data_IF_573999671072
#
_entry.id   IF_573999671072
#
_cell.length_a   1.000
_cell.length_b   1.000
_cell.length_c   1.000
_cell.angle_alpha   90.00
_cell.angle_beta   90.00
_cell.angle_gamma   90.00
#
_symmetry.space_group_name_H-M   'P 1'
#
loop_
_entity.id
_entity.type
_entity.pdbx_description
1 polymer ?
#
# COMPACT_ATOMS: atom_id res chain seq x y z
N UNK A 1 -29.77 33.63 20.82
CA UNK A 1 -30.62 32.52 20.16
C UNK A 1 -30.19 32.44 18.58
N UNK A 2 -29.96 32.72 17.45
CA UNK A 2 -29.37 33.06 16.02
C UNK A 2 -27.74 32.63 16.07
N UNK A 3 -27.40 32.76 17.21
CA UNK A 3 -25.75 32.93 16.85
C UNK A 3 -25.66 31.53 17.90
N UNK A 4 -26.57 30.72 18.58
CA UNK A 4 -26.41 29.83 19.11
C UNK A 4 -26.93 28.33 18.29
N UNK A 5 -28.04 28.37 17.28
CA UNK A 5 -28.21 27.96 16.11
C UNK A 5 -27.04 27.81 14.96
N UNK A 6 -26.27 29.18 14.59
CA UNK A 6 -25.15 29.19 13.81
C UNK A 6 -24.28 28.22 13.78
N UNK A 7 -24.22 28.57 15.19
CA UNK A 7 -22.29 27.58 15.35
C UNK A 7 -22.50 26.26 15.74
N UNK A 8 -24.34 25.76 16.42
CA UNK A 8 -24.40 24.02 16.43
C UNK A 8 -24.65 23.78 14.91
N UNK A 9 -25.65 24.42 14.21
CA UNK A 9 -25.53 24.29 12.32
C UNK A 9 -23.93 23.25 12.13
N UNK A 10 -23.14 24.70 12.31
CA UNK A 10 -21.44 24.32 11.48
C UNK A 10 -20.93 23.57 11.97
N UNK A 11 -21.26 23.10 13.65
CA UNK A 11 -20.33 22.08 14.63
C UNK A 11 -20.96 20.79 13.79
N UNK A 12 -22.36 20.40 13.95
CA UNK A 12 -22.57 19.31 13.07
C UNK A 12 -22.12 18.98 11.88
N UNK A 13 -22.30 19.92 11.35
CA UNK A 13 -22.01 19.87 10.04
C UNK A 13 -20.37 19.23 9.64
N UNK A 14 -19.61 20.14 10.53
CA UNK A 14 -18.05 19.52 10.24
C UNK A 14 -17.94 18.04 10.97
N UNK A 15 -18.90 17.98 11.84
CA UNK A 15 -18.60 16.59 12.51
C UNK A 15 -18.81 15.41 11.43
N UNK A 16 -20.35 15.91 11.06
CA UNK A 16 -20.75 14.93 10.17
C UNK A 16 -20.17 15.24 8.62
N UNK A 17 -19.08 16.06 8.05
CA UNK A 17 -18.23 15.67 6.97
C UNK A 17 -17.42 15.25 7.40
N UNK A 18 -16.64 15.07 8.72
CA UNK A 18 -15.09 14.52 9.44
C UNK A 18 -15.61 13.15 9.24
N UNK A 19 -16.87 12.60 10.12
CA UNK A 19 -17.73 11.29 10.08
C UNK A 19 -17.49 10.68 8.65
N UNK A 20 -18.26 11.23 8.02
CA UNK A 20 -18.46 10.60 6.90
C UNK A 20 -17.17 10.75 5.64
N UNK A 21 -16.26 11.42 5.55
CA UNK A 21 -15.21 11.37 5.09
C UNK A 21 -14.40 10.61 5.48
N UNK A 22 -14.23 9.86 6.73
CA UNK A 22 -13.96 8.90 7.40
C UNK A 22 -14.26 7.15 7.20
N UNK A 23 -15.63 7.36 5.81
CA UNK A 23 -16.10 5.91 5.39
C UNK A 23 -14.90 5.66 4.38
N UNK A 24 -14.18 4.56 4.80
CA UNK A 24 -13.27 3.80 4.28
C UNK A 24 -13.45 3.92 2.74
N UNK A 25 -12.98 4.64 2.59
CA UNK A 25 -12.27 4.44 0.86
C UNK A 25 -11.21 2.89 0.71
N UNK A 26 -12.14 1.91 0.18
CA UNK A 26 -10.97 1.04 0.46
C UNK A 26 -9.54 1.08 -0.32
N UNK A 27 -8.65 0.79 0.43
CA UNK A 27 -7.04 1.39 0.48
C UNK A 27 -6.59 0.26 -0.70
N UNK A 28 -6.49 0.81 -1.60
CA UNK A 28 -5.40 0.46 -2.58
C UNK A 28 -4.41 -0.47 -2.08
N UNK A 29 -4.10 -1.77 -2.59
CA UNK A 29 -2.46 -2.14 -2.11
C UNK A 29 -1.39 -1.58 -3.14
N UNK A 30 -1.99 -1.31 -4.63
CA UNK A 30 -0.90 -0.88 -5.89
C UNK A 30 -1.52 0.35 -6.31
N UNK A 31 -0.64 1.20 -5.21
CA UNK A 31 -1.04 2.97 -5.54
C UNK A 31 -0.76 3.39 -6.91
N UNK A 32 0.45 3.45 -7.17
CA UNK A 32 1.44 3.39 -8.62
C UNK A 32 1.85 3.10 -9.25
N UNK A 33 2.05 1.47 -9.52
CA UNK A 33 3.15 0.84 -10.03
C UNK A 33 1.89 0.06 -11.43
N UNK A 34 2.54 0.68 -12.80
CA UNK A 34 2.00 0.02 -13.64
C UNK A 34 0.18 0.10 -14.22
N UNK A 35 -0.36 1.55 -13.55
CA UNK A 35 -1.81 1.68 -13.26
C UNK A 35 -2.78 1.54 -14.90
N UNK A 36 -1.32 1.68 -16.13
CA UNK A 36 -1.80 1.67 -17.28
C UNK A 36 -2.71 -0.21 -17.31
N UNK A 37 -2.24 -0.73 -16.87
CA UNK A 37 -2.54 -1.94 -16.98
C UNK A 37 -3.75 -3.44 -15.98
N UNK A 38 -4.73 -3.60 -16.31
CA UNK A 38 -5.39 -4.07 -15.58
C UNK A 38 -5.19 -5.11 -14.26
N UNK A 39 -3.59 -5.55 -15.05
CA UNK A 39 -3.30 -6.90 -14.07
C UNK A 39 -2.22 -6.70 -14.09
N UNK A 40 -1.19 -6.34 -13.21
CA UNK A 40 0.69 -6.43 -12.91
C UNK A 40 0.63 -7.66 -12.79
N UNK A 41 1.28 -8.54 -13.45
CA UNK A 41 2.11 -10.07 -13.49
C UNK A 41 3.91 -9.70 -13.82
N UNK A 42 4.58 -10.77 -13.05
CA UNK A 42 5.86 -10.94 -13.15
C UNK A 42 6.17 -12.34 -13.12
N UNK A 43 6.68 -12.99 -14.99
CA UNK A 43 7.09 -13.97 -14.41
C UNK A 43 8.49 -14.18 -14.55
N UNK A 44 9.11 -15.34 -13.96
CA UNK A 44 10.82 -15.64 -14.15
C UNK A 44 10.87 -17.02 -13.71
N UNK A 45 11.77 -17.39 -14.90
CA UNK A 45 12.44 -18.63 -14.74
C UNK A 45 13.27 -19.11 -13.52
N UNK A 46 12.91 -20.21 -13.14
CA UNK A 46 13.76 -20.67 -11.94
C UNK A 46 15.26 -20.39 -12.60
N UNK A 47 15.39 -21.44 -13.72
CA UNK A 47 16.96 -20.85 -14.16
C UNK A 47 17.64 -19.89 -14.21
N UNK A 48 16.75 -18.71 -14.15
CA UNK A 48 17.61 -17.51 -14.65
C UNK A 48 17.33 -16.80 -13.34
N UNK A 49 16.94 -17.21 -12.03
CA UNK A 49 17.17 -16.92 -10.72
C UNK A 49 18.44 -17.84 -10.45
N UNK A 50 19.49 -16.30 -9.79
CA UNK A 50 20.78 -16.68 -9.48
C UNK A 50 20.39 -17.42 -8.65
N UNK A 51 21.59 -17.01 -7.62
CA UNK A 51 21.75 -17.63 -5.95
C UNK A 51 20.34 -17.21 -4.96
N UNK A 52 19.80 -15.89 -5.67
CA UNK A 52 18.85 -15.93 -4.73
C UNK A 52 18.37 -14.72 -5.30
N UNK A 53 16.83 -14.45 -5.40
CA UNK A 53 16.25 -13.46 -5.51
C UNK A 53 15.03 -12.89 -4.52
N UNK A 54 14.97 -11.69 -4.79
CA UNK A 54 14.19 -10.80 -3.27
C UNK A 54 12.87 -10.13 -4.27
N UNK A 55 11.59 -10.65 -4.24
CA UNK A 55 10.77 -9.82 -4.67
C UNK A 55 9.72 -9.13 -3.54
N UNK A 56 9.49 -8.38 -4.19
CA UNK A 56 8.39 -7.19 -3.54
C UNK A 56 7.14 -7.99 -3.50
N UNK A 57 6.24 -7.85 -2.38
CA UNK A 57 5.24 -8.01 -2.00
C UNK A 57 4.41 -6.53 -1.17
N UNK A 58 4.74 -5.44 -1.15
CA UNK A 58 4.53 -4.60 -0.64
C UNK A 58 3.61 -3.46 -1.60
N UNK A 59 4.30 -3.95 -2.56
CA UNK A 59 3.79 -2.82 -4.12
C UNK A 59 4.29 -0.94 -3.74
N UNK A 60 5.13 -0.62 -3.15
CA UNK A 60 5.67 0.20 -2.89
C UNK A 60 7.51 0.13 -3.06
N UNK A 61 7.86 -0.92 -3.69
CA UNK A 61 9.58 -0.72 -4.31
C UNK A 61 9.61 0.11 -5.33
N UNK A 62 10.69 1.32 -5.20
CA UNK A 62 11.05 1.73 -6.45
C UNK A 62 11.82 0.96 -7.84
N UNK A 63 12.33 -0.04 -7.24
CA UNK A 63 12.78 -1.50 -8.12
C UNK A 63 11.78 -2.65 -8.62
N UNK A 64 10.48 -2.53 -8.09
CA UNK A 64 9.32 -3.75 -8.68
C UNK A 64 10.16 -4.16 -9.79
N UNK A 65 9.73 -5.83 -9.82
CA UNK A 65 9.45 -6.37 -8.92
C UNK A 65 10.08 -6.60 -7.64
N UNK A 66 11.56 -6.45 -7.89
CA UNK A 66 12.42 -6.39 -7.18
C UNK A 66 12.18 -6.13 -5.66
N UNK A 67 12.60 -6.58 -4.34
CA UNK A 67 12.10 -5.60 -3.50
C UNK A 67 13.67 -4.92 -2.96
N UNK A 68 13.32 -3.49 -2.33
CA UNK A 68 14.58 -2.24 -2.12
C UNK A 68 14.27 -1.91 -0.83
N UNK A 69 13.36 -2.49 -0.08
CA UNK A 69 13.30 -2.23 1.53
C UNK A 69 12.55 -1.47 1.87
N UNK A 70 11.46 -0.88 1.08
CA UNK A 70 10.40 0.24 0.73
C UNK A 70 9.61 -0.11 1.97
N UNK A 71 9.24 -1.53 1.87
CA UNK A 71 7.89 -2.42 3.10
C UNK A 71 8.50 -2.10 4.59
N UNK A 72 9.66 -1.51 4.63
CA UNK A 72 9.75 -1.44 6.00
C UNK A 72 9.38 0.35 6.23
N UNK A 73 9.34 1.01 5.84
CA UNK A 73 8.70 2.58 6.04
C UNK A 73 7.24 2.05 5.53
N UNK A 74 6.50 1.20 4.88
CA UNK A 74 5.13 1.21 4.71
C UNK A 74 4.34 0.46 5.97
N UNK A 75 5.51 -0.70 6.82
CA UNK A 75 4.95 -1.34 7.97
C UNK A 75 5.10 -0.04 9.24
N UNK A 76 6.41 0.43 9.56
CA UNK A 76 6.14 1.85 10.11
C UNK A 76 5.13 2.75 10.05
N UNK A 77 4.75 3.26 9.05
CA UNK A 77 3.67 4.27 9.17
C UNK A 77 2.02 3.89 9.31
N UNK A 78 1.99 2.58 8.96
CA UNK A 78 0.71 1.64 8.70
C UNK A 78 0.34 0.73 9.55
N UNK A 79 1.56 0.65 10.70
CA UNK A 79 1.39 -1.25 11.41
C UNK A 79 0.87 -2.33 10.64
N UNK A 80 1.56 -1.96 9.49
CA UNK A 80 1.48 -3.40 8.57
C UNK A 80 2.82 -4.33 9.24
N UNK A 81 2.67 -5.32 8.75
CA UNK A 81 3.55 -6.58 8.57
C UNK A 81 4.02 -6.79 7.30
N UNK A 82 4.19 -6.91 6.15
CA UNK A 82 4.51 -7.15 5.00
C UNK A 82 5.80 -7.38 4.75
N UNK A 83 6.31 -8.05 4.22
CA UNK A 83 7.87 -8.46 3.69
C UNK A 83 8.06 -9.11 2.67
N UNK A 84 8.78 -8.95 1.83
CA UNK A 84 9.20 -9.97 0.55
C UNK A 84 9.02 -11.40 0.68
N UNK A 85 8.99 -11.59 -0.71
CA UNK A 85 9.46 -13.18 -1.22
C UNK A 85 10.81 -13.16 -1.51
N UNK A 86 11.39 -14.18 -0.70
CA UNK A 86 12.75 -14.94 -0.79
C UNK A 86 12.74 -15.85 -1.74
N UNK A 87 13.30 -16.63 -2.95
CA UNK A 87 13.49 -17.24 -3.69
C UNK A 87 15.07 -17.93 -3.47
N UNK A 88 15.34 -18.76 -3.37
CA UNK A 88 16.91 -19.09 -3.25
C UNK A 88 17.20 -20.86 -3.86
N UNK A 89 18.12 -20.68 -4.81
CA UNK A 89 18.35 -21.66 -5.39
C UNK A 89 18.41 -23.03 -4.29
N UNK A 90 18.33 -23.74 -4.07
CA UNK A 90 19.03 -24.52 -3.31
C UNK A 90 20.23 -25.21 -3.52
N UNK A 91 21.45 -25.39 -2.80
CA UNK A 91 22.76 -25.83 -3.05
C UNK A 91 22.48 -27.39 -3.39
N UNK A 92 23.05 -27.86 -4.24
CA UNK A 92 23.21 -29.02 -5.18
C UNK A 92 24.05 -30.21 -3.82
#
# INVERSE_FOLDING_TARGET
LATVTVAAVLGGYLIYKHIYSRSSKKSKVNLDISKDSPKVVHCFDIEDVGSKAVYCRCWRSKKFPYCDGAHAKHNEETGDNVGPLIVKKRDA
#
